data_IF_077539267099
#
_entry.id   IF_077539267099
#
_cell.length_a   1.000
_cell.length_b   1.000
_cell.length_c   1.000
_cell.angle_alpha   90.00
_cell.angle_beta   90.00
_cell.angle_gamma   90.00
#
_symmetry.space_group_name_H-M   'P 1'
#
loop_
_entity.id
_entity.type
_entity.pdbx_description
1 polymer ?
#
# COMPACT_ATOMS: atom_id res chain seq x y z
N UNK A 1 4.06 46.33 -18.57
CA UNK A 1 5.52 45.39 -17.99
C UNK A 1 5.28 45.55 -16.41
N UNK A 2 4.84 46.47 -15.44
CA UNK A 2 4.61 46.04 -14.04
C UNK A 2 3.49 44.86 -13.91
N UNK A 3 2.34 45.21 -14.75
CA UNK A 3 0.75 44.29 -14.48
C UNK A 3 1.41 42.56 -14.67
N UNK A 4 2.18 42.79 -15.92
CA UNK A 4 2.28 41.18 -16.48
C UNK A 4 3.14 40.36 -14.99
N UNK A 5 3.76 41.46 -14.16
CA UNK A 5 4.86 40.54 -13.02
C UNK A 5 3.65 40.34 -12.07
N UNK A 6 2.99 41.27 -11.67
CA UNK A 6 1.72 41.05 -10.62
C UNK A 6 1.28 39.41 -11.15
N UNK A 7 0.44 39.77 -12.23
CA UNK A 7 0.13 38.10 -12.77
C UNK A 7 0.56 37.05 -12.48
N UNK A 8 2.08 36.95 -12.60
CA UNK A 8 2.97 36.16 -12.79
C UNK A 8 2.94 35.63 -10.64
N UNK A 9 3.22 36.89 -10.07
CA UNK A 9 3.25 36.23 -8.51
C UNK A 9 1.85 35.90 -7.80
N UNK A 10 1.16 36.33 -8.23
CA UNK A 10 -0.10 36.03 -7.82
C UNK A 10 -0.85 34.30 -8.26
N UNK A 11 0.01 33.83 -9.78
CA UNK A 11 -0.47 32.58 -10.53
C UNK A 11 0.33 31.78 -9.31
N UNK A 12 1.59 32.23 -9.47
CA UNK A 12 2.73 31.19 -8.19
C UNK A 12 1.94 31.27 -6.60
N UNK A 13 1.90 32.26 -5.99
CA UNK A 13 1.14 32.08 -4.64
C UNK A 13 -0.41 31.20 -4.78
N UNK A 14 -1.22 31.32 -6.04
CA UNK A 14 -2.33 30.06 -5.94
C UNK A 14 -1.78 28.65 -6.06
N UNK A 15 -0.74 28.93 -6.82
CA UNK A 15 -0.58 27.18 -7.04
C UNK A 15 0.36 26.37 -5.67
N UNK A 16 0.88 27.59 -4.48
CA UNK A 16 1.61 26.91 -3.64
C UNK A 16 0.56 26.73 -2.83
N UNK A 17 -0.41 27.54 -2.60
CA UNK A 17 -1.44 27.35 -1.61
C UNK A 17 -2.21 26.07 -2.18
N UNK A 18 -2.10 25.75 -3.35
CA UNK A 18 -2.83 24.62 -4.09
C UNK A 18 -1.89 23.13 -3.66
N UNK A 19 -0.52 23.51 -3.69
CA UNK A 19 0.30 22.38 -3.67
C UNK A 19 0.31 21.96 -1.90
N UNK A 20 0.23 22.98 -1.25
CA UNK A 20 -0.15 22.53 0.33
C UNK A 20 -1.15 21.67 0.91
N UNK A 21 -2.37 21.64 0.36
CA UNK A 21 -2.97 20.80 0.49
C UNK A 21 -2.89 19.54 -0.04
N UNK A 22 -1.76 19.21 -0.93
CA UNK A 22 -2.07 17.53 -1.11
C UNK A 22 -0.61 16.89 -0.91
N UNK A 23 0.06 17.76 -0.01
CA UNK A 23 1.33 17.02 1.09
C UNK A 23 0.79 17.03 2.53
N UNK A 24 -0.49 16.20 2.66
CA UNK A 24 -0.58 15.28 3.86
C UNK A 24 -0.10 14.07 3.03
N UNK A 25 0.77 13.17 3.13
CA UNK A 25 0.77 11.69 2.86
C UNK A 25 0.06 11.34 4.09
N UNK A 26 -1.26 11.23 4.03
CA UNK A 26 -1.32 10.32 4.54
C UNK A 26 -1.32 9.15 4.57
N UNK A 27 0.09 8.92 5.71
CA UNK A 27 -0.14 7.34 6.12
C UNK A 27 -1.66 6.78 7.10
N UNK A 28 -1.95 6.49 5.86
CA UNK A 28 -3.43 5.93 6.35
C UNK A 28 -2.44 4.69 6.50
N UNK A 29 -2.86 4.52 7.71
CA UNK A 29 -3.41 3.03 8.74
C UNK A 29 -4.57 2.55 7.92
N UNK A 30 -4.15 2.18 6.81
CA UNK A 30 -5.24 1.29 6.20
C UNK A 30 -4.89 0.06 7.23
N UNK A 31 -5.51 -0.32 8.16
CA UNK A 31 -5.84 -1.48 8.95
C UNK A 31 -6.56 -2.21 7.43
N UNK A 32 -5.57 -2.43 6.56
CA UNK A 32 -6.11 -3.22 5.18
C UNK A 32 -6.79 -4.54 5.97
N UNK A 33 -7.70 -4.87 5.79
CA UNK A 33 -8.54 -5.95 6.34
C UNK A 33 -7.83 -7.30 5.21
N UNK A 34 -6.82 -7.60 5.35
CA UNK A 34 -5.98 -8.65 4.65
C UNK A 34 -6.67 -9.89 5.06
N UNK A 35 -7.10 -10.12 3.86
CA UNK A 35 -7.74 -11.62 4.32
C UNK A 35 -6.65 -12.80 4.68
N UNK A 36 -7.18 -13.21 5.80
CA UNK A 36 -5.89 -14.37 6.35
C UNK A 36 -6.02 -15.13 5.20
N UNK A 37 -4.80 -15.79 4.96
CA UNK A 37 -4.45 -17.13 3.96
C UNK A 37 -3.47 -18.05 4.44
N UNK A 38 -3.80 -19.35 3.86
CA UNK A 38 -3.03 -20.35 4.41
C UNK A 38 -1.39 -20.33 3.24
N UNK A 39 -0.27 -20.21 4.30
CA UNK A 39 0.75 -20.86 4.06
C UNK A 39 1.28 -22.41 3.20
N UNK A 40 2.41 -22.75 2.93
CA UNK A 40 2.90 -24.35 2.78
C UNK A 40 3.23 -24.41 3.93
N UNK A 41 3.86 -24.07 4.59
CA UNK A 41 4.16 -24.00 5.81
C UNK A 41 3.42 -24.19 7.04
N UNK A 42 2.05 -23.99 6.99
CA UNK A 42 1.14 -23.85 7.89
C UNK A 42 0.38 -25.47 8.77
N UNK A 43 1.51 -26.60 8.11
CA UNK A 43 1.43 -27.66 8.02
C UNK A 43 -0.15 -28.40 7.89
N UNK A 44 -0.60 -29.51 8.13
CA UNK A 44 -2.06 -29.95 8.54
C UNK A 44 -2.54 -29.67 9.96
N UNK A 45 -3.33 -28.63 10.25
CA UNK A 45 -3.89 -28.14 11.36
C UNK A 45 -5.32 -28.78 11.30
N UNK A 46 -5.97 -29.73 12.18
CA UNK A 46 -7.09 -30.05 12.35
C UNK A 46 -8.38 -28.12 12.20
N UNK A 47 -7.66 -26.95 12.57
CA UNK A 47 -8.35 -25.76 12.68
C UNK A 47 -7.89 -24.62 11.65
N UNK A 48 -7.09 -25.42 10.70
CA UNK A 48 -6.33 -24.36 9.36
C UNK A 48 -6.16 -23.26 10.51
N UNK A 49 -4.51 -23.06 10.87
CA UNK A 49 -3.97 -22.23 10.92
C UNK A 49 -3.26 -21.48 9.43
N UNK A 50 -4.24 -20.19 9.71
CA UNK A 50 -3.64 -19.48 8.36
C UNK A 50 -2.55 -17.79 9.09
N UNK A 51 -1.58 -18.39 8.45
CA UNK A 51 -0.15 -17.79 9.11
C UNK A 51 0.13 -16.24 7.78
N UNK A 52 -0.21 -16.28 6.66
CA UNK A 52 -0.28 -15.53 5.33
C UNK A 52 -1.21 -14.65 5.39
N UNK A 53 -1.17 -13.17 4.08
CA UNK A 53 -2.03 -12.37 4.61
C UNK A 53 -2.27 -12.14 2.56
N UNK A 54 -3.19 -11.79 2.33
CA UNK A 54 -3.89 -11.94 0.85
C UNK A 54 -2.97 -10.76 0.41
N UNK A 55 -2.33 -10.55 -0.53
CA UNK A 55 -1.94 -9.25 -1.27
C UNK A 55 -2.52 -9.04 -2.33
N UNK A 56 -3.01 -8.10 -3.20
CA UNK A 56 -3.61 -8.17 -4.22
C UNK A 56 -2.10 -7.99 -5.15
N UNK A 57 -2.55 -8.53 -6.61
CA UNK A 57 -1.30 -8.90 -7.00
C UNK A 57 -0.19 -9.13 -6.50
N UNK A 58 0.80 -8.89 -5.46
CA UNK A 58 2.06 -8.94 -5.78
C UNK A 58 2.26 -9.13 -3.84
N UNK A 59 3.14 -9.89 -3.36
CA UNK A 59 3.90 -9.43 -1.82
C UNK A 59 4.85 -7.71 -1.92
N UNK A 60 4.30 -7.07 -0.76
CA UNK A 60 4.64 -5.79 -0.74
C UNK A 60 6.34 -5.81 -0.07
N UNK A 61 6.93 -4.98 -0.21
CA UNK A 61 8.17 -5.48 0.48
C UNK A 61 8.34 -5.62 1.92
N UNK A 62 8.94 -6.51 2.38
CA UNK A 62 9.06 -7.10 3.61
C UNK A 62 8.03 -8.50 3.87
N UNK A 63 7.14 -8.78 2.56
CA UNK A 63 6.73 -9.90 2.46
C UNK A 63 7.38 -10.49 1.67
N UNK A 64 7.10 -11.99 1.72
CA UNK A 64 7.40 -13.56 0.63
C UNK A 64 5.84 -13.96 0.31
N UNK A 65 6.14 -14.04 -0.63
CA UNK A 65 5.20 -15.26 -1.03
C UNK A 65 5.28 -16.25 -0.59
N UNK A 66 4.12 -17.12 0.14
CA UNK A 66 4.48 -18.50 1.31
C UNK A 66 3.46 -19.34 0.62
N UNK A 67 2.93 -18.93 -0.58
CA UNK A 67 2.66 -20.39 -1.51
C UNK A 67 2.75 -20.08 -2.98
N UNK A 68 3.03 -20.88 -3.42
CA UNK A 68 3.43 -21.39 -5.18
C UNK A 68 2.25 -20.76 -5.87
N UNK A 69 0.87 -20.68 -5.51
CA UNK A 69 -0.37 -20.37 -6.48
C UNK A 69 -1.21 -19.74 -5.38
N UNK A 70 -2.00 -18.61 -5.57
CA UNK A 70 -3.32 -18.47 -4.76
C UNK A 70 -4.50 -18.38 -5.85
N UNK A 71 -4.19 -16.75 -6.23
CA UNK A 71 -5.44 -16.33 -7.49
C UNK A 71 -4.69 -15.99 -8.40
N UNK A 72 -5.28 -15.90 -9.87
CA UNK A 72 -4.46 -15.27 -10.65
C UNK A 72 -4.42 -13.54 -10.50
N UNK A 73 -4.90 -12.87 -9.45
CA UNK A 73 -5.35 -11.56 -9.32
C UNK A 73 -4.61 -11.29 -7.62
N UNK A 74 -4.03 -12.24 -6.67
CA UNK A 74 -3.64 -12.21 -5.81
C UNK A 74 -2.88 -12.92 -5.26
N UNK A 75 -1.72 -12.82 -4.69
CA UNK A 75 -0.90 -13.65 -3.91
C UNK A 75 -1.18 -13.36 -1.93
N UNK A 76 -0.40 -14.79 -1.60
CA UNK A 76 -0.67 -14.87 -0.55
C UNK A 76 0.73 -14.79 0.13
N UNK A 77 1.09 -14.09 1.28
CA UNK A 77 2.16 -13.34 1.57
C UNK A 77 2.54 -13.45 2.82
N UNK A 78 3.63 -13.67 3.40
CA UNK A 78 3.64 -13.87 4.66
C UNK A 78 4.75 -12.76 5.47
N UNK A 79 4.52 -12.22 6.22
CA UNK A 79 5.62 -11.10 6.71
C UNK A 79 6.98 -11.78 7.69
N UNK A 80 8.00 -11.31 6.69
CA UNK A 80 9.21 -11.89 7.30
C UNK A 80 9.14 -10.87 8.14
N UNK A 81 10.03 -11.76 9.32
CA UNK A 81 10.25 -10.62 11.05
C UNK A 81 11.76 -11.18 10.19
N UNK A 82 12.32 -9.35 10.15
CA UNK A 82 13.93 -9.28 9.71
C UNK A 82 14.20 -9.42 11.69
#
# INVERSE_FOLDING_TARGET
>A
MASLKIVLVALMLLYTVSARRLSAPEEEKVIEKRIPCRCDIDGPSVRGTLSGSVDPWNCNTGWKKCTSFYTAVASCCLKVKG
#
